data_IF_835729771648
#
_entry.id   IF_835729771648
#
_cell.length_a   1.000
_cell.length_b   1.000
_cell.length_c   1.000
_cell.angle_alpha   90.00
_cell.angle_beta   90.00
_cell.angle_gamma   90.00
#
_symmetry.space_group_name_H-M   'P 1'
#
loop_
_entity.id
_entity.type
_entity.pdbx_description
1 polymer ?
#
# COMPACT_ATOMS: atom_id res chain seq x y z
N UNK A 1 -47.41 -11.32 18.12
CA UNK A 1 -45.66 -10.70 18.28
C UNK A 1 -44.81 -11.89 17.76
N UNK A 2 -44.52 -11.86 16.48
CA UNK A 2 -43.77 -12.68 15.52
C UNK A 2 -42.31 -12.21 15.78
N UNK A 3 -41.53 -12.49 17.15
CA UNK A 3 -40.31 -12.08 17.05
C UNK A 3 -39.33 -12.54 16.02
N UNK A 4 -38.81 -11.64 15.73
CA UNK A 4 -37.78 -11.79 14.18
C UNK A 4 -37.06 -12.41 14.48
N UNK A 5 -36.82 -13.76 13.88
CA UNK A 5 -35.45 -14.77 14.01
C UNK A 5 -34.13 -14.12 13.54
N UNK A 6 -33.20 -13.25 14.94
CA UNK A 6 -32.13 -12.74 14.44
C UNK A 6 -31.62 -13.90 13.63
N UNK A 7 -31.30 -13.36 12.11
CA UNK A 7 -30.32 -13.91 11.73
C UNK A 7 -29.25 -14.30 12.19
N UNK A 8 -28.91 -15.14 12.58
CA UNK A 8 -27.32 -15.55 13.43
C UNK A 8 -26.42 -15.27 11.95
N UNK A 9 -26.76 -15.74 11.46
CA UNK A 9 -25.09 -15.57 10.70
C UNK A 9 -24.77 -13.86 9.93
N UNK A 10 -26.13 -13.34 9.65
CA UNK A 10 -25.59 -12.02 9.44
C UNK A 10 -25.59 -11.18 10.66
N UNK A 11 -25.70 -11.40 11.89
CA UNK A 11 -25.25 -11.47 13.24
C UNK A 11 -24.08 -11.16 13.42
N UNK A 12 -23.33 -12.21 13.27
CA UNK A 12 -22.12 -12.95 13.21
C UNK A 12 -21.39 -12.06 12.28
N UNK A 13 -21.36 -11.81 10.95
CA UNK A 13 -20.85 -11.39 9.95
C UNK A 13 -20.66 -10.23 10.51
N UNK A 14 -21.65 -8.93 10.83
CA UNK A 14 -22.06 -7.68 11.21
C UNK A 14 -20.89 -7.71 12.13
N UNK A 15 -20.92 -8.42 13.39
CA UNK A 15 -20.43 -8.03 14.29
C UNK A 15 -18.35 -8.79 14.32
N UNK A 16 -18.32 -9.08 13.61
CA UNK A 16 -16.86 -9.69 12.89
C UNK A 16 -16.45 -8.46 12.32
N UNK A 17 -17.35 -8.02 11.40
CA UNK A 17 -16.89 -6.92 10.07
C UNK A 17 -16.47 -5.55 11.43
N UNK A 18 -17.11 -5.43 12.17
CA UNK A 18 -17.75 -3.91 13.16
C UNK A 18 -16.25 -3.99 14.51
N UNK A 19 -16.04 -5.29 15.13
CA UNK A 19 -14.99 -5.70 15.63
C UNK A 19 -13.25 -5.90 15.00
N UNK A 20 -13.17 -6.40 13.84
CA UNK A 20 -11.79 -6.83 13.46
C UNK A 20 -11.29 -5.21 12.00
N UNK A 21 -12.58 -5.24 11.16
CA UNK A 21 -11.79 -4.07 10.29
C UNK A 21 -11.93 -2.89 10.68
N UNK A 22 -12.09 -2.31 11.99
CA UNK A 22 -11.49 -0.71 12.20
C UNK A 22 -9.91 -1.32 12.80
N UNK A 23 -9.98 -2.32 13.49
CA UNK A 23 -8.93 -2.60 14.17
C UNK A 23 -7.20 -2.71 13.56
N UNK A 24 -7.88 -3.22 12.11
CA UNK A 24 -7.35 -4.11 11.27
C UNK A 24 -6.54 -2.61 10.24
N UNK A 25 -7.80 -1.59 10.05
CA UNK A 25 -8.03 -0.41 9.56
C UNK A 25 -6.43 0.61 9.93
N UNK A 26 -6.93 0.65 11.31
CA UNK A 26 -5.80 1.61 12.30
C UNK A 26 -4.46 1.23 11.88
N UNK A 27 -4.30 -0.10 12.20
CA UNK A 27 -2.75 -0.98 11.97
C UNK A 27 -2.35 -0.55 10.75
N UNK A 28 -2.84 -0.71 9.58
CA UNK A 28 -2.65 -0.51 8.25
C UNK A 28 -2.38 1.35 7.96
N UNK A 29 -3.06 2.15 8.30
CA UNK A 29 -3.02 3.25 8.41
C UNK A 29 -1.59 3.75 8.88
N UNK A 30 -1.09 3.28 10.32
CA UNK A 30 -0.02 3.14 11.09
C UNK A 30 1.01 2.52 9.84
N UNK A 31 0.89 1.58 9.65
CA UNK A 31 1.86 1.09 8.31
C UNK A 31 2.25 2.17 7.12
N UNK A 32 1.24 2.40 6.46
CA UNK A 32 1.16 3.53 5.05
C UNK A 32 1.88 5.48 5.96
N UNK A 33 1.68 5.83 7.30
CA UNK A 33 2.02 6.81 8.36
C UNK A 33 3.94 6.63 8.02
N UNK A 34 3.84 5.23 8.55
CA UNK A 34 5.70 4.99 8.54
C UNK A 34 6.14 5.20 7.36
N UNK A 35 5.53 4.77 6.26
CA UNK A 35 6.19 4.39 4.66
C UNK A 35 6.38 5.38 4.16
N UNK A 36 5.52 6.36 4.61
CA UNK A 36 5.67 7.76 3.79
C UNK A 36 6.47 8.66 4.44
N UNK A 37 6.71 8.40 5.66
CA UNK A 37 7.33 9.52 6.74
C UNK A 37 8.71 9.89 5.85
N UNK A 38 9.32 8.84 5.35
CA UNK A 38 10.98 9.47 5.21
C UNK A 38 10.87 10.35 3.89
N UNK A 39 9.59 10.64 3.09
CA UNK A 39 9.21 11.47 1.93
C UNK A 39 9.46 13.03 2.51
N UNK A 40 8.65 13.34 3.69
CA UNK A 40 8.42 14.33 4.73
C UNK A 40 10.23 14.85 5.22
N UNK A 41 10.18 13.38 6.03
CA UNK A 41 11.65 14.15 6.95
C UNK A 41 12.64 14.29 6.05
N UNK A 42 12.74 13.86 4.63
CA UNK A 42 13.95 14.60 3.91
C UNK A 42 13.72 15.83 3.78
N UNK A 43 12.53 16.54 3.99
CA UNK A 43 12.99 18.17 3.99
C UNK A 43 14.03 18.41 5.33
N UNK A 44 13.96 17.94 6.06
CA UNK A 44 14.79 18.20 7.58
C UNK A 44 16.16 17.46 7.67
N UNK A 45 16.08 15.83 7.20
CA UNK A 45 17.20 15.30 7.13
C UNK A 45 18.13 16.04 6.06
N UNK A 46 17.93 16.76 5.04
CA UNK A 46 18.71 17.19 4.02
C UNK A 46 19.64 17.37 4.61
N UNK A 47 19.57 18.68 5.20
CA UNK A 47 20.78 19.42 5.84
C UNK A 47 21.46 19.10 6.87
N UNK A 48 20.82 17.96 7.47
CA UNK A 48 21.71 17.25 8.76
C UNK A 48 22.57 16.20 8.42
N UNK A 49 22.26 15.61 7.36
CA UNK A 49 22.71 14.22 6.98
C UNK A 49 23.26 14.54 5.74
N UNK A 50 23.33 15.24 4.20
CA UNK A 50 24.11 15.84 3.73
C UNK A 50 23.86 15.26 3.18
N UNK A 51 22.04 14.87 2.62
CA UNK A 51 21.59 13.68 1.71
C UNK A 51 21.28 14.18 0.21
N UNK A 52 21.97 13.67 -0.70
CA UNK A 52 21.46 14.14 -2.33
C UNK A 52 20.16 13.42 -2.93
N UNK A 53 19.92 13.79 -3.66
CA UNK A 53 18.54 13.27 -4.14
C UNK A 53 18.98 11.71 -4.72
N UNK A 54 19.97 11.85 -4.79
CA UNK A 54 20.37 9.88 -5.82
C UNK A 54 20.81 9.07 -3.96
N UNK A 55 21.17 9.96 -3.23
CA UNK A 55 21.01 8.90 -1.65
C UNK A 55 19.70 8.68 -1.19
N UNK A 56 18.61 9.87 -0.99
CA UNK A 56 17.26 9.94 -1.06
C UNK A 56 16.66 8.91 -1.59
N UNK A 57 16.65 8.76 -3.17
CA UNK A 57 16.25 7.73 -4.05
C UNK A 57 16.35 6.64 -3.90
N UNK A 58 18.00 6.27 -2.95
CA UNK A 58 18.43 5.15 -2.99
C UNK A 58 17.81 4.63 -1.66
N UNK A 59 17.37 5.18 -0.36
CA UNK A 59 17.40 4.95 0.96
C UNK A 59 15.79 4.75 0.94
N UNK A 60 15.04 5.43 -0.35
CA UNK A 60 13.47 5.39 -0.50
C UNK A 60 13.36 3.81 -0.52
N UNK A 61 14.20 3.60 -2.20
CA UNK A 61 14.27 2.03 -2.43
C UNK A 61 14.78 1.15 -1.76
N UNK A 62 15.57 1.24 -1.03
CA UNK A 62 16.20 -0.22 -0.37
C UNK A 62 15.25 -0.94 0.66
N UNK A 63 14.54 -0.32 1.06
CA UNK A 63 13.08 -0.34 1.74
C UNK A 63 12.92 -1.79 0.90
N UNK A 64 12.38 -1.53 -0.25
CA UNK A 64 11.53 -2.60 -1.05
C UNK A 64 12.25 -3.98 -1.06
N UNK A 65 13.76 -3.86 -1.21
CA UNK A 65 14.41 -4.85 -1.61
C UNK A 65 14.31 -6.10 -0.28
N UNK A 66 14.34 -5.30 1.30
CA UNK A 66 14.05 -5.98 2.60
C UNK A 66 12.55 -6.55 2.73
N UNK A 67 11.80 -5.72 1.92
CA UNK A 67 10.45 -6.04 2.37
C UNK A 67 10.48 -7.25 1.52
N UNK A 68 10.86 -7.60 -0.15
CA UNK A 68 10.69 -8.84 -1.02
C UNK A 68 11.53 -9.94 -0.61
N UNK A 69 12.64 -9.41 -0.02
CA UNK A 69 12.97 -10.92 1.13
C UNK A 69 12.65 -11.60 1.99
N UNK A 70 11.92 -11.17 3.06
CA UNK A 70 10.87 -11.81 3.46
C UNK A 70 9.09 -11.75 3.29
N UNK A 71 8.99 -11.31 2.42
CA UNK A 71 7.31 -11.62 2.02
C UNK A 71 6.65 -12.60 1.63
N UNK A 72 7.33 -13.52 1.42
CA UNK A 72 7.03 -14.97 0.91
C UNK A 72 7.24 -15.62 1.81
N UNK A 73 8.33 -15.88 2.95
CA UNK A 73 8.27 -16.50 4.05
C UNK A 73 7.59 -16.11 4.93
N UNK A 74 7.26 -14.62 5.28
CA UNK A 74 5.91 -13.67 6.31
C UNK A 74 4.98 -14.55 5.97
N UNK A 75 4.58 -14.80 4.75
CA UNK A 75 3.08 -15.20 4.41
C UNK A 75 2.97 -16.60 4.37
N UNK A 76 4.36 -17.51 4.74
CA UNK A 76 4.18 -18.94 4.93
C UNK A 76 4.31 -19.05 6.29
N UNK A 77 4.65 -18.18 7.24
CA UNK A 77 5.07 -18.20 8.40
C UNK A 77 3.37 -17.90 9.24
N UNK A 78 2.32 -17.11 8.74
CA UNK A 78 1.23 -16.86 9.46
C UNK A 78 0.64 -18.20 9.08
N UNK A 79 0.37 -18.84 7.76
CA UNK A 79 -0.42 -20.23 8.04
C UNK A 79 0.55 -21.37 9.08
N UNK A 80 1.33 -21.14 9.28
CA UNK A 80 2.04 -22.45 10.17
C UNK A 80 1.88 -22.04 11.71
N UNK A 81 1.92 -20.54 12.11
CA UNK A 81 2.01 -20.28 13.41
C UNK A 81 0.70 -19.65 13.85
N UNK A 82 0.80 -18.40 14.67
CA UNK A 82 -0.33 -17.58 15.29
C UNK A 82 -0.44 -16.20 14.32
N UNK A 83 -1.32 -16.04 13.37
CA UNK A 83 -1.61 -14.66 12.93
C UNK A 83 -1.58 -13.15 13.96
N UNK A 84 -2.21 -13.52 14.47
CA UNK A 84 -2.03 -12.65 15.94
C UNK A 84 -0.56 -12.00 16.26
N UNK A 85 0.36 -13.71 16.58
CA UNK A 85 1.68 -13.30 17.12
C UNK A 85 2.66 -12.49 16.32
N UNK A 86 1.97 -13.16 14.59
CA UNK A 86 3.24 -12.83 13.96
C UNK A 86 2.70 -11.47 13.45
N UNK A 87 1.43 -10.64 13.29
CA UNK A 87 1.02 -9.41 13.37
C UNK A 87 1.74 -8.53 14.35
N UNK A 88 1.77 -8.75 15.71
CA UNK A 88 2.50 -8.01 16.53
C UNK A 88 3.93 -7.82 16.20
N UNK A 89 4.38 -9.13 16.27
CA UNK A 89 5.79 -8.96 16.14
C UNK A 89 6.22 -7.79 15.36
N UNK A 90 5.63 -8.33 13.68
CA UNK A 90 5.68 -7.30 12.90
C UNK A 90 5.39 -5.76 12.87
N UNK A 91 4.82 -5.59 13.54
CA UNK A 91 4.21 -4.13 14.31
C UNK A 91 5.30 -3.45 15.21
N UNK A 92 5.79 -4.60 16.04
CA UNK A 92 6.88 -4.44 17.68
C UNK A 92 8.25 -3.85 16.54
N UNK A 93 8.64 -4.81 15.86
CA UNK A 93 9.89 -4.71 15.31
C UNK A 93 10.15 -3.40 14.23
N UNK A 94 8.96 -3.17 13.23
CA UNK A 94 8.77 -2.19 12.88
C UNK A 94 8.95 -0.60 13.08
N UNK A 95 8.27 -0.43 14.36
CA UNK A 95 7.65 0.32 15.18
C UNK A 95 9.19 1.02 15.99
N UNK A 96 9.85 0.04 16.08
CA UNK A 96 10.83 -0.19 17.10
C UNK A 96 12.58 0.26 15.72
N UNK A 97 12.63 0.22 14.33
CA UNK A 97 13.24 0.42 13.31
C UNK A 97 13.04 1.68 13.24
N UNK A 98 11.68 2.37 13.63
CA UNK A 98 11.26 3.14 12.52
C UNK A 98 11.30 4.44 13.90
N UNK A 99 11.47 3.92 15.56
CA UNK A 99 12.16 5.07 16.12
C UNK A 99 13.39 4.89 16.33
N UNK A 100 13.92 3.81 15.61
CA UNK A 100 15.57 3.80 15.92
C UNK A 100 16.10 4.69 14.55
N UNK A 101 15.34 4.77 13.57
CA UNK A 101 15.91 5.47 12.23
C UNK A 101 15.70 6.98 12.47
N UNK A 102 15.07 7.75 13.80
CA UNK A 102 15.80 8.66 13.96
C UNK A 102 17.12 8.95 14.47
N UNK A 103 17.54 8.16 15.35
CA UNK A 103 18.99 8.45 15.76
C UNK A 103 20.11 8.18 14.78
N UNK A 104 19.85 7.99 13.24
CA UNK A 104 20.68 7.67 12.45
C UNK A 104 21.29 9.39 12.00
N UNK A 105 22.62 8.99 12.02
CA UNK A 105 23.65 10.07 11.20
C UNK A 105 24.82 9.89 10.40
N UNK A 106 24.65 9.22 9.31
CA UNK A 106 24.91 8.87 8.15
C UNK A 106 24.14 8.41 7.12
N UNK A 107 24.59 8.38 5.72
CA UNK A 107 23.97 8.26 4.55
C UNK A 107 24.02 6.16 4.79
N UNK A 108 24.94 5.46 4.95
CA UNK A 108 24.74 4.19 5.45
C UNK A 108 24.25 3.26 6.54
N UNK A 109 23.41 4.42 7.84
CA UNK A 109 23.02 3.95 8.82
C UNK A 109 21.70 4.06 8.40
N UNK A 110 21.29 4.97 7.39
CA UNK A 110 19.95 4.69 6.71
C UNK A 110 19.40 4.33 6.13
N UNK A 111 20.28 3.43 5.14
CA UNK A 111 20.33 2.37 4.14
C UNK A 111 20.19 1.19 5.18
N UNK A 112 20.75 0.85 5.88
CA UNK A 112 20.74 -0.21 6.63
C UNK A 112 19.08 -0.13 7.35
N UNK A 113 18.85 0.95 8.33
CA UNK A 113 17.66 0.95 9.27
C UNK A 113 16.30 0.81 8.27
N UNK A 114 16.17 1.80 6.71
CA UNK A 114 15.73 1.48 5.83
C UNK A 114 15.33 -0.05 5.23
N UNK A 115 16.87 -0.64 4.86
CA UNK A 115 16.19 -2.59 4.48
C UNK A 115 16.04 -2.55 5.95
N UNK A 116 16.09 -3.15 7.04
CA UNK A 116 15.95 -3.85 7.79
C UNK A 116 14.27 -3.27 8.50
N UNK A 117 14.15 -2.26 8.29
CA UNK A 117 12.14 -1.55 8.29
C UNK A 117 11.65 -2.29 7.62
N UNK A 118 12.13 -2.55 5.74
CA UNK A 118 11.30 -3.45 4.44
C UNK A 118 11.24 -4.72 5.29
N UNK A 119 12.31 -5.25 5.77
CA UNK A 119 12.42 -6.52 5.98
C UNK A 119 11.40 -6.79 7.22
N UNK A 120 11.14 -6.48 8.01
CA UNK A 120 10.10 -5.99 9.42
C UNK A 120 8.82 -5.85 8.87
N UNK A 121 8.54 -5.07 7.88
CA UNK A 121 6.83 -5.06 7.06
C UNK A 121 6.60 -6.23 6.41
N UNK A 122 7.59 -6.75 6.19
CA UNK A 122 7.24 -7.68 4.76
C UNK A 122 6.06 -8.50 4.95
N UNK A 123 6.07 -9.05 6.23
CA UNK A 123 4.87 -9.94 7.03
C UNK A 123 3.49 -9.37 6.97
N UNK A 124 3.42 -8.41 7.20
CA UNK A 124 2.20 -8.01 7.80
C UNK A 124 1.29 -7.86 6.62
N UNK A 125 1.08 -7.39 5.56
CA UNK A 125 0.48 -7.39 3.86
C UNK A 125 -0.66 -8.59 4.43
N UNK A 126 0.26 -9.18 3.66
CA UNK A 126 0.15 -11.09 3.56
C UNK A 126 -0.45 -11.57 4.93
N UNK A 127 0.30 -11.23 5.75
CA UNK A 127 -0.22 -12.02 7.03
C UNK A 127 -1.78 -11.54 7.51
N UNK A 128 -1.94 -9.84 7.37
CA UNK A 128 -3.59 -9.95 7.28
C UNK A 128 -4.47 -10.17 5.90
N UNK A 129 -4.01 -10.77 5.34
CA UNK A 129 -4.74 -11.04 4.15
C UNK A 129 -5.44 -12.76 4.44
N UNK A 130 -4.45 -13.19 5.04
CA UNK A 130 -4.57 -14.68 5.51
C UNK A 130 -5.28 -14.55 6.62
N UNK A 131 -5.03 -13.84 7.80
CA UNK A 131 -6.19 -13.58 8.75
C UNK A 131 -7.19 -13.06 8.76
N UNK A 132 -7.83 -12.25 7.53
CA UNK A 132 -8.90 -11.91 7.05
C UNK A 132 -9.62 -13.06 6.55
N UNK A 133 -8.82 -14.13 5.25
CA UNK A 133 -9.57 -15.13 5.48
C UNK A 133 -9.90 -16.35 6.14
N UNK A 134 -9.52 -16.09 7.76
CA UNK A 134 -9.51 -16.98 8.54
C UNK A 134 -11.28 -16.52 9.55
N UNK A 135 -11.42 -15.62 9.21
CA UNK A 135 -12.80 -14.57 9.92
C UNK A 135 -14.16 -14.18 9.05
N UNK A 136 -13.98 -14.02 7.71
CA UNK A 136 -14.33 -13.51 6.77
C UNK A 136 -15.02 -14.58 5.51
N UNK A 137 -16.36 -15.38 5.34
CA UNK A 137 -16.44 -15.92 4.13
C UNK A 137 -16.47 -15.34 3.18
N UNK A 138 -16.22 -16.30 2.21
CA UNK A 138 -15.49 -16.02 0.60
C UNK A 138 -16.58 -14.62 0.14
N UNK A 139 -18.01 -14.51 0.52
CA UNK A 139 -18.21 -13.40 0.09
C UNK A 139 -18.68 -12.07 -0.06
N UNK A 140 -17.76 -12.43 1.50
CA UNK A 140 -17.45 -10.90 2.40
C UNK A 140 -16.11 -10.79 2.43
N UNK A 141 -15.12 -11.32 1.89
CA UNK A 141 -13.85 -11.23 1.99
C UNK A 141 -13.48 -10.31 1.03
N UNK A 142 -13.92 -10.82 -0.30
CA UNK A 142 -13.64 -8.75 -1.04
C UNK A 142 -13.86 -7.41 -0.41
N UNK A 143 -14.87 -7.65 0.27
CA UNK A 143 -15.39 -6.15 0.90
C UNK A 143 -14.73 -6.12 2.09
N UNK A 144 -14.02 -6.77 3.12
CA UNK A 144 -13.35 -6.83 4.27
C UNK A 144 -11.68 -6.17 3.29
N UNK A 145 -11.52 -6.83 2.85
CA UNK A 145 -9.71 -6.27 2.03
C UNK A 145 -10.24 -5.27 1.46
N UNK A 146 -11.19 -4.63 0.51
CA UNK A 146 -11.35 -3.36 0.10
C UNK A 146 -11.40 -2.39 1.30
N UNK A 147 -11.60 -2.29 2.00
CA UNK A 147 -12.35 -1.49 3.38
C UNK A 147 -10.79 -1.31 4.19
N UNK A 148 -10.18 -2.32 4.25
CA UNK A 148 -8.70 -2.56 5.16
C UNK A 148 -7.93 -1.80 4.31
N UNK A 149 -7.37 -1.78 2.56
CA UNK A 149 -7.09 -1.34 1.48
C UNK A 149 -6.93 0.07 1.37
N UNK A 150 -8.50 0.77 2.06
CA UNK A 150 -9.01 1.98 1.87
C UNK A 150 -7.87 2.60 3.11
N UNK A 151 -6.81 2.37 3.89
CA UNK A 151 -6.32 2.89 4.92
C UNK A 151 -4.86 3.44 3.85
N UNK A 152 -4.50 3.04 2.94
CA UNK A 152 -3.73 3.48 1.77
C UNK A 152 -3.46 4.65 1.72
N UNK A 153 -4.81 5.71 1.21
CA UNK A 153 -5.07 6.81 1.15
C UNK A 153 -5.30 7.46 1.85
N UNK A 154 -6.32 7.05 2.96
CA UNK A 154 -6.20 7.94 4.25
C UNK A 154 -4.80 8.10 4.88
N UNK A 155 -3.85 7.30 4.84
CA UNK A 155 -2.82 6.71 5.55
C UNK A 155 -1.81 8.15 5.20
N UNK A 156 -1.85 8.58 3.40
CA UNK A 156 -1.39 10.08 2.88
C UNK A 156 -2.22 11.14 3.35
N UNK A 157 -3.36 10.98 3.31
CA UNK A 157 -4.16 12.23 3.71
C UNK A 157 -3.64 12.85 5.41
N UNK A 158 -3.66 11.80 6.13
CA UNK A 158 -3.41 11.79 7.61
C UNK A 158 -1.39 12.33 7.72
N UNK A 159 -1.03 11.43 7.11
CA UNK A 159 0.68 11.61 7.51
C UNK A 159 1.28 13.27 6.85
N UNK A 160 0.82 13.56 5.39
CA UNK A 160 1.09 14.46 5.25
C UNK A 160 1.16 16.03 6.58
N UNK A 161 0.34 16.29 6.45
CA UNK A 161 -0.05 17.59 8.15
C UNK A 161 0.41 16.75 9.34
N UNK A 162 0.40 15.87 9.78
CA UNK A 162 1.32 15.22 10.62
C UNK A 162 2.58 15.27 10.72
N UNK A 163 2.98 15.29 9.79
CA UNK A 163 4.62 15.17 9.35
C UNK A 163 5.13 16.23 9.41
N UNK A 164 4.12 17.34 8.52
CA UNK A 164 4.33 18.74 8.37
C UNK A 164 4.39 19.73 9.67
N UNK A 165 3.40 19.44 10.60
CA UNK A 165 3.41 19.82 12.15
C UNK A 165 4.69 19.43 13.17
N UNK A 166 5.10 18.39 12.75
CA UNK A 166 6.27 17.58 13.53
C UNK A 166 7.45 18.34 13.14
N UNK A 167 7.44 18.45 11.80
CA UNK A 167 8.80 18.78 11.31
C UNK A 167 9.48 19.94 11.66
N UNK A 168 8.17 21.14 12.26
CA UNK A 168 8.71 22.47 12.48
C UNK A 168 9.08 22.46 14.12
N UNK A 169 9.19 21.36 14.86
CA UNK A 169 9.78 21.12 16.47
C UNK A 169 10.85 21.05 16.43
N UNK A 170 11.63 21.56 17.45
CA UNK A 170 13.10 21.24 17.87
C UNK A 170 13.00 21.69 19.30
N UNK A 171 12.43 20.28 19.92
CA UNK A 171 11.86 20.30 21.31
C UNK A 171 13.55 19.40 22.01
N UNK A 172 14.08 19.65 23.10
CA UNK A 172 15.47 19.41 23.48
C UNK A 172 16.61 19.48 23.01
N UNK A 173 16.43 20.24 21.77
CA UNK A 173 17.84 20.47 20.82
C UNK A 173 17.98 19.26 19.85
N UNK A 174 16.54 18.38 19.70
CA UNK A 174 16.55 17.35 19.12
C UNK A 174 15.57 17.86 17.59
N UNK A 175 15.78 17.71 16.73
CA UNK A 175 15.29 18.36 14.85
C UNK A 175 14.27 17.89 14.51
N UNK A 176 13.07 18.07 13.77
CA UNK A 176 11.66 17.27 14.01
C UNK A 176 11.64 16.73 13.37
N UNK A 177 12.55 16.04 12.16
CA UNK A 177 12.39 14.90 11.31
C UNK A 177 12.61 13.94 12.39
N UNK A 178 13.64 14.05 13.61
CA UNK A 178 14.12 12.91 14.47
C UNK A 178 13.00 12.22 15.22
N UNK A 179 12.10 13.49 15.51
CA UNK A 179 10.81 13.07 16.30
C UNK A 179 9.74 12.64 15.51
N UNK A 180 9.74 12.77 13.92
CA UNK A 180 8.90 12.11 13.33
C UNK A 180 8.93 11.04 13.09
N UNK A 181 9.80 10.45 13.75
CA UNK A 181 10.49 8.70 13.48
C UNK A 181 9.67 8.17 14.85
N UNK A 182 10.13 9.05 15.79
CA UNK A 182 9.87 8.67 17.24
C UNK A 182 8.35 8.18 17.60
N UNK A 183 7.41 9.69 17.06
CA UNK A 183 5.87 9.93 17.01
C UNK A 183 5.12 9.16 16.31
N UNK A 184 5.64 8.16 15.33
CA UNK A 184 5.27 7.07 14.34
C UNK A 184 5.45 5.89 14.67
N UNK A 185 7.05 6.02 15.12
CA UNK A 185 7.27 4.38 15.96
C UNK A 185 6.66 3.84 16.86
N UNK A 186 6.68 4.78 18.15
CA UNK A 186 6.14 4.60 19.52
C UNK A 186 4.63 4.01 19.49
N UNK A 187 3.61 4.88 18.45
CA UNK A 187 2.47 4.00 18.01
C UNK A 187 2.43 2.53 17.77
N UNK A 188 3.38 2.44 16.81
CA UNK A 188 3.06 1.42 15.97
C UNK A 188 3.38 -0.25 16.97
N UNK A 189 4.73 0.33 18.02
CA UNK A 189 5.55 -0.37 19.08
C UNK A 189 3.64 -0.84 19.91
N UNK A 190 2.95 0.14 20.12
CA UNK A 190 1.90 0.27 21.26
C UNK A 190 0.33 -0.46 20.52
N UNK A 191 0.19 -0.34 19.10
CA UNK A 191 -0.48 -1.17 18.80
C UNK A 191 -0.25 -2.31 18.14
N UNK A 192 1.53 -2.84 17.88
CA UNK A 192 1.54 -4.32 18.22
C UNK A 192 1.74 -5.14 19.61
N UNK A 193 1.58 -4.14 20.59
CA UNK A 193 1.33 -4.98 21.62
C UNK A 193 -0.60 -4.86 22.17
N UNK A 194 -1.05 -4.13 21.67
CA UNK A 194 -2.25 -3.87 21.72
C UNK A 194 -2.93 -5.34 21.02
N UNK A 195 -2.41 -5.59 19.94
CA UNK A 195 -3.02 -7.10 18.80
C UNK A 195 -2.81 -7.75 19.28
N UNK A 196 -1.67 -8.43 20.35
CA UNK A 196 -1.67 -9.35 21.11
C UNK A 196 -3.24 -10.01 22.11
N UNK A 197 -3.56 -8.65 22.36
CA UNK A 197 -4.93 -8.56 23.50
C UNK A 197 -6.02 -8.55 22.38
N UNK A 198 -6.35 -7.90 21.50
CA UNK A 198 -7.48 -7.30 21.05
C UNK A 198 -8.05 -8.40 19.84
N UNK A 199 -6.93 -8.80 19.03
CA UNK A 199 -7.11 -10.25 17.89
C UNK A 199 -7.29 -11.25 18.66
N UNK A 200 -8.30 -12.61 18.33
CA UNK A 200 -8.09 -13.88 18.19
C UNK A 200 -7.32 -14.15 16.74
N UNK A 201 -6.83 -15.42 17.26
CA UNK A 201 -6.44 -16.19 15.95
C UNK A 201 -7.95 -17.03 14.95
N UNK A 202 -8.35 -17.60 16.26
CA UNK A 202 -9.34 -18.30 15.06
C UNK A 202 -10.94 -17.73 15.81
N UNK A 203 -11.96 -18.19 14.74
CA UNK A 203 -13.41 -17.36 15.69
C UNK A 203 -13.65 -18.30 16.80
N UNK A 204 -13.16 -19.24 17.32
CA UNK A 204 -13.24 -20.60 18.38
C UNK A 204 -12.70 -19.55 19.72
N UNK A 205 -11.75 -18.78 19.98
CA UNK A 205 -11.22 -18.28 20.57
C UNK A 205 -11.41 -16.24 20.47
N UNK A 206 -12.78 -16.54 19.95
CA UNK A 206 -13.91 -15.35 20.44
C UNK A 206 -14.94 -15.13 20.97
N UNK A 207 -14.40 -14.61 22.39
CA UNK A 207 -15.61 -14.60 23.83
C UNK A 207 -16.53 -13.62 23.14
N UNK A 208 -16.42 -12.62 22.64
CA UNK A 208 -17.00 -11.63 21.87
C UNK A 208 -18.14 -12.23 21.27
N UNK A 209 -18.44 -13.54 20.24
CA UNK A 209 -19.07 -13.94 19.65
C UNK A 209 -20.28 -15.25 20.71
N UNK A 210 -21.85 -14.95 19.99
CA UNK A 210 -22.37 -15.95 21.37
C UNK A 210 -21.53 -17.31 20.46
N UNK A 211 -22.43 -18.44 21.49
CA UNK A 211 -21.72 -19.62 21.10
C UNK A 211 -22.52 -20.07 19.81
N UNK A 212 -23.65 -19.80 18.99
CA UNK A 212 -24.71 -19.67 18.26
C UNK A 212 -23.90 -18.94 16.65
N UNK A 213 -23.51 -18.14 17.39
CA UNK A 213 -22.74 -16.89 16.37
C UNK A 213 -21.24 -17.81 15.75
N UNK A 214 -20.18 -18.22 16.75
CA UNK A 214 -19.11 -18.92 16.84
C UNK A 214 -19.39 -20.46 16.11
N UNK A 215 -20.57 -21.14 16.78
CA UNK A 215 -20.66 -22.35 15.54
C UNK A 215 -20.95 -22.15 13.84
N UNK A 216 -21.61 -21.00 13.88
CA UNK A 216 -22.19 -20.67 12.65
C UNK A 216 -21.11 -20.44 11.51
N UNK A 217 -19.99 -19.45 12.33
CA UNK A 217 -18.78 -18.84 11.23
C UNK A 217 -17.94 -20.01 11.17
N UNK A 218 -17.83 -20.95 12.02
CA UNK A 218 -16.56 -22.19 12.23
C UNK A 218 -17.29 -23.19 11.10
N UNK A 219 -18.56 -23.50 11.32
CA UNK A 219 -19.11 -24.21 10.55
C UNK A 219 -19.30 -23.89 8.74
N UNK A 220 -18.92 -22.68 8.63
CA UNK A 220 -18.95 -21.98 7.78
C UNK A 220 -17.64 -21.72 6.78
N UNK A 221 -16.79 -21.58 7.53
CA UNK A 221 -15.81 -21.44 6.96
C UNK A 221 -15.12 -23.21 6.71
N UNK A 222 -15.27 -23.71 7.47
CA UNK A 222 -15.17 -25.29 7.15
C UNK A 222 -15.59 -26.14 6.03
N UNK A 223 -17.13 -25.96 5.20
CA UNK A 223 -17.44 -25.97 4.51
C UNK A 223 -16.88 -25.17 3.15
N UNK A 224 -16.53 -23.78 3.49
CA UNK A 224 -15.90 -23.49 2.39
C UNK A 224 -14.15 -24.20 2.50
N UNK A 225 -13.70 -24.88 3.31
CA UNK A 225 -12.07 -25.21 3.19
C UNK A 225 -12.34 -26.25 2.50
N UNK A 226 -13.53 -27.78 2.83
CA UNK A 226 -13.75 -28.74 2.17
C UNK A 226 -14.29 -28.79 0.60
N UNK A 227 -14.98 -27.63 -0.11
CA UNK A 227 -15.49 -27.49 -1.41
C UNK A 227 -14.60 -27.00 -1.86
N UNK A 228 -13.27 -26.52 -1.33
CA UNK A 228 -11.46 -26.16 -1.72
C UNK A 228 -10.66 -27.69 -2.30
N UNK A 229 -11.26 -28.88 -1.45
CA UNK A 229 -10.31 -29.78 -1.52
C UNK A 229 -10.37 -30.20 -2.71
N UNK A 230 -11.87 -30.15 -3.81
CA UNK A 230 -12.33 -30.86 -4.84
C UNK A 230 -11.62 -30.16 -6.04
N UNK A 231 -11.67 -28.94 -5.83
CA UNK A 231 -11.20 -28.27 -6.90
C UNK A 231 -9.66 -28.33 -7.48
N UNK A 232 -9.20 -28.81 -9.08
CA UNK A 232 -8.44 -28.94 -9.67
C UNK A 232 -7.53 -28.42 -9.71
N UNK A 233 -6.15 -28.17 -8.64
CA UNK A 233 -5.27 -27.44 -8.75
C UNK A 233 -4.19 -27.68 -9.76
N UNK A 234 -4.49 -26.26 -10.34
CA UNK A 234 -3.70 -25.68 -11.54
C UNK A 234 -2.39 -25.81 -10.85
N UNK A 235 -1.16 -26.03 -11.25
CA UNK A 235 0.45 -26.13 -10.59
C UNK A 235 0.54 -24.72 -10.16
N UNK A 236 1.43 -24.03 -9.00
CA UNK A 236 1.83 -22.75 -9.28
C UNK A 236 2.61 -22.52 -9.87
N UNK A 237 3.68 -23.15 -10.36
CA UNK A 237 3.82 -22.88 -11.65
C UNK A 237 3.53 -22.27 -12.68
N UNK A 238 2.90 -23.20 -13.26
CA UNK A 238 1.92 -23.11 -14.19
C UNK A 238 0.97 -21.61 -14.24
N UNK A 239 0.68 -21.10 -13.40
CA UNK A 239 -0.03 -19.93 -12.59
C UNK A 239 0.86 -18.87 -12.68
N UNK A 240 2.09 -19.35 -12.07
CA UNK A 240 3.20 -17.84 -12.03
C UNK A 240 3.71 -17.80 -13.88
N UNK A 241 3.83 -19.02 -14.59
CA UNK A 241 3.92 -18.80 -15.88
C UNK A 241 3.12 -18.05 -16.72
N UNK A 242 1.78 -18.07 -16.29
CA UNK A 242 0.96 -17.84 -17.29
C UNK A 242 0.82 -16.24 -18.07
N UNK A 243 0.59 -15.71 -19.23
CA UNK A 243 1.15 -14.80 -19.88
C UNK A 243 0.60 -13.72 -19.38
N UNK A 244 -0.95 -13.88 -19.34
CA UNK A 244 -1.22 -12.17 -18.24
C UNK A 244 -0.60 -11.98 -16.85
N UNK A 245 -0.23 -13.44 -16.30
CA UNK A 245 0.35 -12.97 -14.68
C UNK A 245 1.82 -12.01 -14.92
N UNK A 246 2.43 -12.65 -16.09
CA UNK A 246 3.47 -11.89 -16.57
C UNK A 246 3.50 -10.49 -16.79
N UNK A 247 2.37 -9.95 -17.99
CA UNK A 247 1.94 -9.15 -18.06
C UNK A 247 1.38 -8.15 -17.43
N UNK A 248 0.71 -9.10 -16.35
CA UNK A 248 0.14 -7.56 -14.81
C UNK A 248 1.69 -7.45 -14.02
N UNK A 249 2.39 -8.36 -13.90
CA UNK A 249 3.75 -8.39 -13.32
C UNK A 249 4.46 -6.93 -13.84
N UNK A 250 4.94 -7.28 -14.90
CA UNK A 250 5.32 -5.91 -15.31
C UNK A 250 4.64 -4.95 -15.43
N UNK A 251 3.45 -4.97 -15.83
CA UNK A 251 2.47 -3.89 -15.42
C UNK A 251 2.83 -3.24 -14.55
N UNK A 252 2.59 -4.03 -12.95
CA UNK A 252 2.40 -3.00 -11.77
C UNK A 252 3.80 -3.00 -11.68
N UNK A 253 5.03 -3.18 -12.04
CA UNK A 253 6.61 -2.96 -11.53
C UNK A 253 6.58 -1.65 -12.00
N UNK A 254 6.24 -1.40 -13.55
CA UNK A 254 6.13 0.30 -13.99
C UNK A 254 5.43 0.85 -13.56
N UNK A 255 4.08 0.27 -12.80
CA UNK A 255 3.26 1.53 -11.88
C UNK A 255 4.00 1.91 -10.72
N UNK A 256 4.35 1.08 -10.19
CA UNK A 256 5.50 1.13 -8.81
C UNK A 256 6.21 1.96 -8.78
N UNK A 257 7.06 1.86 -10.76
CA UNK A 257 8.40 2.77 -10.27
C UNK A 257 8.02 4.02 -10.39
N UNK A 258 6.90 4.25 -11.05
CA UNK A 258 6.28 6.05 -11.19
C UNK A 258 5.85 6.45 -10.24
N UNK A 259 5.22 5.81 -9.88
CA UNK A 259 3.98 5.92 -8.58
C UNK A 259 4.65 6.09 -6.91
N UNK A 260 5.69 5.42 -7.01
CA UNK A 260 6.65 5.19 -5.09
C UNK A 260 7.90 6.27 -5.99
N UNK A 261 8.25 6.79 -7.25
CA UNK A 261 8.91 7.67 -7.67
C UNK A 261 8.41 9.24 -7.20
N UNK A 262 6.92 9.66 -7.53
CA UNK A 262 6.46 10.72 -7.40
C UNK A 262 5.83 10.62 -5.63
N UNK A 263 5.24 9.31 -4.62
CA UNK A 263 5.42 9.71 -3.84
C UNK A 263 6.21 10.23 -2.83
N UNK A 264 7.40 9.44 -2.86
CA UNK A 264 8.46 9.71 -2.59
C UNK A 264 9.26 11.28 -2.40
N UNK A 265 8.94 11.61 -3.67
CA UNK A 265 9.60 12.74 -4.23
C UNK A 265 8.81 14.33 -4.50
N UNK A 266 7.49 13.93 -3.80
CA UNK A 266 6.25 14.93 -3.99
C UNK A 266 7.09 15.62 -2.91
N UNK A 267 6.94 15.70 -1.94
CA UNK A 267 7.26 16.58 -0.93
C UNK A 267 8.18 17.48 -1.35
N UNK A 268 9.69 16.91 -1.92
CA UNK A 268 10.65 17.69 -2.13
C UNK A 268 10.27 18.89 -3.55
N UNK A 269 9.89 18.19 -4.65
CA UNK A 269 9.17 18.53 -5.84
C UNK A 269 8.33 19.86 -5.42
N UNK A 270 7.80 19.39 -4.61
CA UNK A 270 6.59 21.03 -4.08
C UNK A 270 7.35 21.96 -3.59
N UNK A 271 8.29 21.62 -2.79
CA UNK A 271 9.35 22.45 -1.93
C UNK A 271 10.40 23.42 -2.76
N UNK A 272 10.88 22.61 -3.70
CA UNK A 272 11.86 23.30 -4.95
C UNK A 272 11.42 23.67 -5.87
N UNK A 273 10.01 23.65 -6.48
CA UNK A 273 9.50 24.25 -7.27
C UNK A 273 8.44 25.61 -6.69
N UNK A 274 8.28 25.78 -5.80
CA UNK A 274 7.09 26.55 -5.29
C UNK A 274 7.91 27.42 -3.92
N UNK A 275 8.79 27.34 -3.45
CA UNK A 275 9.49 27.75 -2.29
C UNK A 275 8.97 27.93 -1.24
N UNK A 276 7.87 26.98 -0.82
CA UNK A 276 6.82 27.21 0.37
C UNK A 276 7.41 26.64 1.26
N UNK A 277 6.88 26.82 2.80
CA UNK A 277 7.45 26.09 3.45
C UNK A 277 6.95 24.75 3.95
N UNK A 278 7.83 23.87 4.96
CA UNK A 278 7.70 22.48 5.29
C UNK A 278 6.01 22.62 5.56
N UNK A 279 5.58 22.87 6.30
CA UNK A 279 4.49 23.27 6.82
C UNK A 279 2.92 23.18 5.80
N UNK A 280 3.46 24.03 4.58
CA UNK A 280 2.79 24.22 3.46
C UNK A 280 2.79 23.21 2.69
N UNK A 281 4.16 23.15 2.02
CA UNK A 281 3.85 21.45 1.41
C UNK A 281 3.25 20.30 1.77
N UNK A 282 3.06 20.19 3.34
CA UNK A 282 2.83 19.09 3.87
C UNK A 282 1.03 19.32 4.19
N UNK A 283 0.64 20.50 3.74
CA UNK A 283 -0.92 20.30 4.03
C UNK A 283 -1.71 20.32 2.80
N UNK A 284 -0.47 20.38 1.47
CA UNK A 284 -1.41 19.74 0.22
C UNK A 284 -1.78 18.74 -0.04
N UNK A 285 -0.74 17.72 0.18
CA UNK A 285 -1.01 16.05 0.56
C UNK A 285 -1.89 15.65 0.57
N UNK A 286 -3.25 16.11 1.59
CA UNK A 286 -4.08 15.72 1.55
C UNK A 286 -5.31 16.17 0.44
N UNK A 287 -5.27 17.25 -0.64
CA UNK A 287 -5.91 17.62 -1.68
C UNK A 287 -5.21 16.56 -2.74
N UNK A 288 -3.64 16.24 -2.57
CA UNK A 288 -3.23 15.62 -3.85
C UNK A 288 -3.61 13.68 -3.52
N UNK A 289 -3.55 13.51 -2.34
CA UNK A 289 -3.91 11.90 -1.94
C UNK A 289 -5.59 11.94 -1.78
N UNK A 290 -6.29 12.85 -1.28
CA UNK A 290 -7.96 12.93 -1.15
C UNK A 290 -8.08 13.00 -3.15
N UNK A 291 -7.83 13.53 -3.97
CA UNK A 291 -8.39 13.06 -5.43
C UNK A 291 -8.16 11.84 -5.63
N UNK A 292 -6.59 11.29 -5.60
CA UNK A 292 -6.63 9.66 -4.96
C UNK A 292 -7.52 8.77 -4.71
N UNK A 293 -8.15 9.40 -3.40
CA UNK A 293 -9.10 8.25 -2.54
C UNK A 293 -10.46 8.58 -3.46
N UNK A 294 -10.79 9.61 -3.91
CA UNK A 294 -12.32 10.05 -5.00
C UNK A 294 -12.35 9.25 -6.03
N UNK A 295 -11.35 9.29 -6.51
CA UNK A 295 -10.64 8.16 -7.86
C UNK A 295 -10.99 6.47 -7.99
N UNK A 296 -9.77 6.15 -6.86
CA UNK A 296 -10.34 5.13 -6.32
C UNK A 296 -11.84 4.59 -5.97
N UNK A 297 -12.37 5.35 -5.21
CA UNK A 297 -13.91 4.39 -5.04
C UNK A 297 -14.52 4.75 -6.34
N UNK A 298 -14.65 6.10 -6.79
CA UNK A 298 -15.71 6.20 -8.21
C UNK A 298 -14.72 4.89 -9.22
N UNK A 299 -13.65 4.60 -9.57
CA UNK A 299 -13.01 3.51 -10.66
C UNK A 299 -13.43 2.51 -9.93
N UNK A 300 -13.17 1.99 -8.58
CA UNK A 300 -14.04 0.78 -8.15
C UNK A 300 -15.34 0.55 -8.27
N UNK A 301 -16.12 1.54 -8.24
CA UNK A 301 -17.89 1.49 -8.27
C UNK A 301 -17.97 1.78 -10.04
N UNK A 302 -17.47 2.23 -10.75
CA UNK A 302 -17.99 2.28 -11.89
C UNK A 302 -16.94 0.55 -12.83
N UNK A 303 -16.04 0.61 -12.46
CA UNK A 303 -15.18 -1.00 -12.66
C UNK A 303 -16.29 -2.09 -12.42
N UNK A 304 -16.67 -2.33 -11.41
CA UNK A 304 -17.54 -3.07 -10.70
C UNK A 304 -19.08 -3.58 -11.44
N UNK A 305 -19.19 -1.99 -11.31
CA UNK A 305 -20.58 -1.78 -12.28
C UNK A 305 -20.85 -2.55 -14.43
N UNK A 306 -19.67 -1.65 -14.71
CA UNK A 306 -19.11 -2.06 -16.21
C UNK A 306 -18.88 -3.53 -16.46
N UNK A 307 -17.61 -4.35 -15.16
CA UNK A 307 -17.20 -5.01 -15.35
C UNK A 307 -15.92 -5.38 -15.75
N UNK A 308 -15.71 -4.06 -16.78
CA UNK A 308 -14.56 -3.62 -17.20
C UNK A 308 -13.19 -2.89 -16.46
N UNK A 309 -11.87 -3.79 -16.63
CA UNK A 309 -11.21 -3.97 -15.42
C UNK A 309 -9.55 -3.11 -16.10
N UNK A 310 -9.85 -3.54 -17.34
CA UNK A 310 -8.46 -2.93 -18.14
C UNK A 310 -8.20 -1.43 -17.87
N UNK A 311 -9.47 -1.12 -18.71
CA UNK A 311 -9.25 0.41 -18.96
C UNK A 311 -9.54 1.61 -17.39
N UNK A 312 -10.33 0.36 -16.57
CA UNK A 312 -9.75 1.47 -15.35
C UNK A 312 -8.82 1.03 -14.63
N UNK A 313 -7.80 0.62 -14.89
CA UNK A 313 -6.53 0.59 -14.63
C UNK A 313 -5.77 1.58 -15.95
N UNK A 314 -5.76 1.19 -17.39
CA UNK A 314 -5.01 2.52 -17.74
C UNK A 314 -5.79 3.92 -17.62
N UNK A 315 -6.89 4.39 -17.66
CA UNK A 315 -6.98 5.48 -17.45
C UNK A 315 -6.39 6.08 -16.47
N UNK A 316 -6.50 6.03 -15.57
CA UNK A 316 -5.77 7.11 -13.95
C UNK A 316 -4.05 7.17 -14.39
N UNK A 317 -3.58 6.08 -15.16
CA UNK A 317 -2.16 6.18 -15.51
C UNK A 317 -1.68 6.72 -16.69
N UNK A 318 -2.68 6.39 -17.74
CA UNK A 318 -2.70 7.88 -18.63
C UNK A 318 -2.77 9.38 -18.60
N UNK A 319 -4.21 9.34 -17.36
CA UNK A 319 -4.30 10.57 -16.99
C UNK A 319 -2.88 11.54 -16.11
N UNK A 320 -2.14 10.74 -15.57
CA UNK A 320 -0.81 10.96 -14.63
C UNK A 320 0.20 11.20 -15.56
N UNK A 321 0.04 10.41 -17.03
CA UNK A 321 1.19 10.62 -18.30
C UNK A 321 0.99 12.03 -19.20
N UNK A 322 0.24 11.94 -19.02
CA UNK A 322 -0.55 13.37 -19.99
C UNK A 322 -0.05 14.84 -18.88
N UNK A 323 -0.67 14.56 -17.50
CA UNK A 323 -0.82 15.90 -16.63
C UNK A 323 0.64 15.85 -16.37
N UNK A 324 1.54 14.85 -15.95
CA UNK A 324 3.26 15.08 -16.07
C UNK A 324 3.72 15.90 -17.05
N UNK A 325 3.23 15.54 -18.61
CA UNK A 325 3.80 16.00 -19.58
C UNK A 325 3.05 17.30 -19.91
N UNK A 326 2.08 17.89 -19.61
CA UNK A 326 2.00 19.16 -19.91
C UNK A 326 2.66 19.91 -18.73
N UNK A 327 3.84 19.69 -17.46
CA UNK A 327 4.19 20.08 -17.35
C UNK A 327 5.65 21.02 -18.17
N UNK A 328 5.66 20.47 -19.22
CA UNK A 328 6.53 21.03 -20.30
C UNK A 328 6.30 21.76 -20.88
N UNK A 329 4.81 22.43 -21.32
CA UNK A 329 3.91 22.91 -22.03
C UNK A 329 3.29 23.97 -21.49
N UNK A 330 3.29 24.24 -19.78
CA UNK A 330 2.38 24.95 -19.18
C UNK A 330 3.47 25.96 -18.51
N UNK A 331 2.87 27.18 -18.02
CA UNK A 331 3.15 28.35 -17.21
C UNK A 331 4.16 27.39 -15.80
N UNK A 332 4.75 27.73 -15.70
CA UNK A 332 5.78 27.28 -14.11
C UNK A 332 4.39 27.91 -13.26
N UNK A 333 3.75 28.00 -12.83
CA UNK A 333 3.10 28.95 -11.62
C UNK A 333 2.92 27.77 -10.68
N UNK A 334 3.11 28.20 -9.53
CA UNK A 334 2.10 27.27 -7.95
C UNK A 334 1.24 26.76 -8.41
N UNK A 335 -0.27 27.47 -9.15
CA UNK A 335 -1.38 26.75 -9.29
C UNK A 335 -0.97 25.84 -10.04
N UNK A 336 -0.65 25.73 -11.07
CA UNK A 336 -0.46 24.68 -12.26
C UNK A 336 0.35 23.70 -11.68
N UNK A 337 1.21 23.72 -10.62
CA UNK A 337 2.15 23.10 -10.38
C UNK A 337 0.97 21.92 -9.29
N UNK A 338 0.20 22.70 -8.78
CA UNK A 338 -0.98 21.85 -7.52
C UNK A 338 -2.08 21.30 -8.00
N UNK A 339 -2.35 22.02 -9.26
CA UNK A 339 -3.61 21.07 -10.00
C UNK A 339 -2.54 19.67 -10.90
N UNK A 340 -1.84 20.12 -11.37
CA UNK A 340 -0.86 18.59 -12.08
C UNK A 340 -0.52 17.63 -10.77
N UNK A 341 -0.27 18.38 -9.48
CA UNK A 341 -0.32 17.28 -8.67
C UNK A 341 -1.23 16.73 -8.02
N UNK A 342 -1.97 17.22 -8.33
CA UNK A 342 -3.92 16.79 -7.87
C UNK A 342 -3.90 15.60 -8.68
N UNK A 343 -3.84 16.21 -9.75
CA UNK A 343 -4.20 15.32 -11.10
C UNK A 343 -3.42 13.67 -11.27
N UNK A 344 -2.02 14.24 -10.50
CA UNK A 344 -0.76 12.96 -10.64
C UNK A 344 -1.55 11.98 -9.46
N UNK A 345 -1.71 12.77 -8.18
CA UNK A 345 -2.51 12.09 -7.13
C UNK A 345 -3.68 10.72 -7.34
N UNK A 346 -4.63 11.37 -8.00
CA UNK A 346 -5.41 10.45 -8.76
C UNK A 346 -5.26 9.27 -9.67
N UNK A 347 -4.28 9.99 -10.60
CA UNK A 347 -3.54 8.65 -11.27
C UNK A 347 -2.49 7.38 -10.83
N UNK A 348 -1.99 7.94 -9.69
CA UNK A 348 -1.28 6.98 -9.03
C UNK A 348 -2.34 6.21 -8.16
N UNK A 349 -3.45 6.36 -7.61
CA UNK A 349 -4.03 5.83 -6.16
C UNK A 349 -4.84 4.93 -7.29
N UNK A 350 -5.79 5.75 -8.25
CA UNK A 350 -7.15 5.21 -8.52
C UNK A 350 -6.87 4.44 -9.33
N UNK A 351 -6.48 3.35 -9.68
CA UNK A 351 -5.87 2.46 -10.64
C UNK A 351 -6.21 1.03 -9.68
N UNK A 352 -5.91 1.16 -8.36
CA UNK A 352 -6.20 0.33 -7.25
C UNK A 352 -7.13 -1.24 -7.43
N UNK A 353 -8.12 -0.68 -7.09
CA UNK A 353 -9.32 -1.85 -7.24
C UNK A 353 -9.36 -2.76 -8.47
N UNK A 354 -9.48 -1.76 -9.18
CA UNK A 354 -9.52 -2.58 -11.00
C UNK A 354 -8.10 -3.13 -11.16
N UNK A 355 -7.13 -3.07 -10.77
CA UNK A 355 -5.90 -3.87 -11.20
C UNK A 355 -6.00 -4.98 -10.28
N UNK A 356 -6.32 -5.37 -9.00
CA UNK A 356 -6.44 -6.20 -7.84
C UNK A 356 -7.67 -7.23 -8.26
N UNK A 357 -8.59 -6.69 -8.75
CA UNK A 357 -9.55 -7.80 -9.42
C UNK A 357 -9.15 -8.79 -10.97
N UNK A 358 -7.99 -7.91 -11.27
CA UNK A 358 -7.80 -8.66 -12.86
C UNK A 358 -7.25 -10.68 -12.40
N UNK A 359 -6.55 -10.93 -11.55
CA UNK A 359 -5.87 -11.95 -11.86
C UNK A 359 -6.98 -12.86 -11.57
N UNK A 360 -7.84 -12.55 -10.74
CA UNK A 360 -9.19 -13.59 -10.49
C UNK A 360 -10.06 -13.85 -11.45
N UNK A 361 -9.84 -13.08 -12.61
CA UNK A 361 -10.82 -12.97 -13.89
C UNK A 361 -10.06 -13.75 -15.00
N UNK A 362 -8.53 -14.70 -14.79
CA UNK A 362 -7.56 -15.18 -16.00
C UNK A 362 -7.50 -16.43 -14.99
N UNK A 363 -7.46 -16.49 -13.85
CA UNK A 363 -6.90 -17.77 -12.78
C UNK A 363 -8.15 -18.46 -12.12
N UNK A 364 -8.28 -19.65 -11.89
CA UNK A 364 -9.24 -20.19 -10.55
C UNK A 364 -8.57 -19.56 -9.50
N UNK A 365 -9.21 -20.10 -8.50
CA UNK A 365 -9.32 -19.31 -6.99
C UNK A 365 -8.39 -19.29 -6.48
N UNK A 366 -7.34 -20.95 -6.24
CA UNK A 366 -6.04 -21.00 -6.05
C UNK A 366 -4.92 -20.21 -6.52
N UNK A 367 -5.19 -20.14 -8.22
CA UNK A 367 -4.28 -19.67 -8.60
C UNK A 367 -4.16 -18.44 -8.71
N UNK A 368 -5.20 -17.39 -8.56
CA UNK A 368 -5.07 -16.33 -8.44
C UNK A 368 -4.64 -15.77 -6.85
N UNK A 369 -4.38 -16.52 -6.02
CA UNK A 369 -4.03 -16.27 -4.77
C UNK A 369 -2.17 -15.77 -4.74
N UNK A 370 -2.00 -17.34 -5.43
CA UNK A 370 -0.52 -17.42 -6.09
C UNK A 370 0.28 -16.61 -6.56
N UNK A 371 -0.49 -16.12 -7.75
CA UNK A 371 -0.49 -14.72 -8.70
C UNK A 371 -0.27 -13.39 -8.13
N UNK A 372 -1.00 -13.38 -7.41
CA UNK A 372 -1.46 -11.83 -6.49
C UNK A 372 -0.23 -11.72 -5.73
N UNK A 373 0.21 -13.02 -5.21
CA UNK A 373 1.10 -12.77 -4.27
C UNK A 373 2.71 -12.38 -5.03
N UNK A 374 2.89 -13.32 -6.24
CA UNK A 374 3.88 -13.19 -6.67
C UNK A 374 3.63 -11.85 -7.76
N UNK A 375 2.90 -11.56 -8.34
CA UNK A 375 2.56 -10.02 -8.93
C UNK A 375 3.15 -9.15 -8.08
N UNK A 376 2.63 -9.02 -6.21
CA UNK A 376 2.68 -7.64 -5.33
C UNK A 376 4.37 -8.02 -5.43
N UNK A 377 5.18 -9.25 -5.16
CA UNK A 377 6.22 -9.14 -4.40
C UNK A 377 7.14 -8.85 -5.65
N UNK A 378 6.80 -9.14 -7.00
CA UNK A 378 7.76 -9.05 -8.12
C UNK A 378 7.96 -7.82 -8.54
N UNK A 379 6.61 -7.02 -8.55
CA UNK A 379 6.39 -5.15 -8.76
C UNK A 379 6.89 -4.53 -7.46
N UNK A 380 7.04 -4.89 -6.64
CA UNK A 380 7.44 -4.29 -5.50
C UNK A 380 9.56 -3.92 -5.86
N UNK A 381 9.94 -4.93 -6.87
CA UNK A 381 10.86 -4.29 -7.24
C UNK A 381 11.05 -2.73 -8.13
N UNK A 382 9.73 -2.69 -8.81
CA UNK A 382 9.64 -1.08 -9.41
C UNK A 382 9.53 -0.12 -7.80
N UNK A 383 9.07 -0.44 -6.73
CA UNK A 383 9.59 0.63 -5.60
C UNK A 383 10.98 1.03 -5.38
N UNK A 384 11.42 -0.07 -5.59
CA UNK A 384 13.47 0.28 -5.50
C UNK A 384 13.62 1.02 -6.31
N UNK A 385 13.27 0.42 -8.09
CA UNK A 385 13.60 1.14 -9.13
C UNK A 385 13.50 2.12 -9.67
N UNK A 386 12.26 3.07 -8.94
CA UNK A 386 11.31 4.37 -9.62
C UNK A 386 12.59 5.20 -8.74
N UNK A 387 12.35 5.18 -7.81
CA UNK A 387 12.72 6.15 -6.71
C UNK A 387 14.58 6.19 -6.89
N UNK A 388 15.01 4.98 -6.88
CA UNK A 388 16.39 5.17 -7.22
C UNK A 388 16.87 6.04 -8.39
N UNK A 389 16.34 5.77 -9.64
CA UNK A 389 16.28 6.12 -10.77
C UNK A 389 15.87 7.50 -11.12
N UNK A 390 14.93 7.87 -10.23
CA UNK A 390 14.57 9.44 -10.35
C UNK A 390 15.60 10.14 -9.23
N UNK A 391 16.00 9.82 -8.33
CA UNK A 391 16.93 10.45 -7.63
C UNK A 391 18.34 10.59 -8.26
N UNK A 392 18.79 9.66 -8.72
CA UNK A 392 19.92 9.58 -9.89
C UNK A 392 19.98 10.50 -11.17
N UNK A 393 18.81 10.84 -11.59
CA UNK A 393 18.47 11.43 -12.88
C UNK A 393 18.44 12.70 -12.82
N UNK A 394 18.00 13.18 -11.02
CA UNK A 394 17.54 14.99 -10.69
C UNK A 394 19.13 15.13 -10.36
N UNK A 395 19.58 14.59 -9.67
CA UNK A 395 21.48 14.82 -9.21
C UNK A 395 22.03 14.87 -10.25
N UNK A 396 21.86 13.93 -11.58
CA UNK A 396 23.02 14.24 -12.63
C UNK A 396 22.49 15.63 -13.30
N UNK A 397 21.20 15.85 -13.74
CA UNK A 397 20.80 16.74 -14.36
C UNK A 397 20.92 18.12 -13.43
N UNK A 398 20.57 18.08 -12.15
CA UNK A 398 20.26 19.35 -11.56
C UNK A 398 18.71 19.88 -11.38
N UNK A 399 17.89 18.96 -12.07
CA UNK A 399 16.12 19.15 -12.21
C UNK A 399 15.50 17.68 -12.04
N UNK A 400 14.41 17.50 -11.95
CA UNK A 400 13.26 16.38 -11.85
C UNK A 400 12.75 16.42 -13.37
N UNK A 401 13.34 17.02 -14.11
CA UNK A 401 12.50 16.98 -15.86
C UNK A 401 12.87 15.74 -15.83
N UNK A 402 14.05 15.39 -16.04
CA UNK A 402 14.26 13.94 -16.58
C UNK A 402 13.70 13.12 -15.74
N UNK A 403 13.48 12.88 -14.54
CA UNK A 403 12.59 12.07 -13.59
C UNK A 403 11.68 11.94 -13.76
N UNK A 404 11.10 13.36 -14.22
CA UNK A 404 9.14 13.30 -15.03
C UNK A 404 9.30 12.20 -16.20
N UNK A 405 10.74 12.48 -17.20
CA UNK A 405 9.98 12.02 -18.41
C UNK A 405 10.23 9.92 -18.68
N UNK A 406 11.21 9.74 -17.03
CA UNK A 406 10.78 8.40 -16.69
C UNK A 406 9.42 8.08 -16.35
N UNK A 407 8.80 8.76 -15.42
CA UNK A 407 8.08 8.61 -14.77
C UNK A 407 6.67 8.58 -15.27
N UNK A 408 6.68 9.01 -16.81
CA UNK A 408 5.94 9.18 -17.71
C UNK A 408 5.68 7.81 -18.40
N UNK A 409 7.20 7.95 -19.35
CA UNK A 409 7.36 5.92 -19.60
C UNK A 409 6.71 4.80 -18.79
N UNK A 410 7.29 4.95 -17.53
CA UNK A 410 6.79 4.18 -16.54
C UNK A 410 4.81 4.13 -16.88
N UNK A 411 3.96 5.11 -16.43
CA UNK A 411 2.69 4.96 -16.47
C UNK A 411 2.23 4.73 -17.74
N UNK A 412 2.64 5.01 -18.88
CA UNK A 412 2.53 4.64 -20.07
C UNK A 412 2.67 3.26 -20.67
N UNK A 413 4.06 3.05 -20.54
CA UNK A 413 4.37 1.29 -20.37
C UNK A 413 3.27 0.56 -19.77
N UNK A 414 2.94 0.97 -18.53
CA UNK A 414 2.02 0.30 -17.77
C UNK A 414 1.08 -0.05 -18.12
N UNK A 415 0.57 1.36 -18.55
CA UNK A 415 -1.52 1.46 -19.49
C UNK A 415 -1.37 0.25 -20.27
N UNK A 416 -0.27 0.47 -21.37
CA UNK A 416 -0.01 -0.40 -22.75
C UNK A 416 -0.21 -1.59 -22.71
N UNK A 417 0.53 -2.37 -21.50
CA UNK A 417 0.77 -3.64 -20.89
C UNK A 417 -0.15 -4.15 -20.43
N UNK A 418 -0.72 -3.31 -19.48
CA UNK A 418 -2.38 -4.08 -18.87
C UNK A 418 -3.39 -4.33 -20.14
N UNK A 419 -3.64 -3.01 -21.00
CA UNK A 419 -4.62 -3.13 -21.92
C UNK A 419 -3.97 -4.22 -23.25
N UNK A 420 -2.93 -4.93 -22.91
CA UNK A 420 -2.67 -5.75 -24.18
C UNK A 420 -3.04 -7.36 -23.18
N UNK A 421 -3.45 -7.30 -22.11
CA UNK A 421 -4.16 -8.12 -21.53
C UNK A 421 -5.38 -9.02 -21.95
N UNK A 422 -5.33 -10.15 -22.23
CA UNK A 422 -6.34 -10.90 -22.68
C UNK A 422 -7.78 -10.36 -22.39
N UNK A 423 -9.02 -10.08 -23.05
CA UNK A 423 -10.20 -9.27 -22.31
C UNK A 423 -11.16 -10.70 -21.91
N UNK A 424 -11.42 -9.92 -20.13
CA UNK A 424 -12.35 -11.29 -19.61
C UNK A 424 -13.29 -12.08 -20.51
N UNK A 425 -13.07 -13.41 -20.80
CA UNK A 425 -14.98 -14.33 -21.47
C UNK A 425 -15.64 -14.10 -20.44
N UNK A 426 -16.87 -13.00 -21.08
CA UNK A 426 -17.77 -12.78 -20.40
C UNK A 426 -18.51 -14.34 -20.39
N UNK A 427 -18.09 -14.66 -18.90
CA UNK A 427 -19.24 -15.86 -18.64
C UNK A 427 -20.47 -15.43 -18.68
N UNK A 428 -21.45 -16.08 -19.00
CA UNK A 428 -22.61 -15.77 -20.02
C UNK A 428 -23.09 -16.57 -18.37
N UNK A 429 -23.67 -15.87 -17.44
CA UNK A 429 -24.53 -15.75 -16.23
C UNK A 429 -25.72 -16.75 -16.59
#
# INVERSE_FOLDING_TARGET
MASAAIDVGASARNRIAWRLLPFLFLLYVANYLDRTNIAYATLGMKGDLGLSDSVFGTASGIFFIGYIGLQIPGALLVERWSARRLLALTLITWGLLTALTGFVRTPLELYGARFLLGAAEAGFFPGVIVYLSHWFIYQDRGKAVARFMSAIPIGFIIGAPIAGTILGVNWLGITGWRWLFLFEGVPAVLLGVATLFYLPDRPNDAMWLTPEERNWITARLAEEREAKGHVEQISVWQALCHPAVLILTAGLFFTYSGGYAFWFFEPTMLQRFTGWSVLKVSWFGPLIFGAGLIGMLWLGWSSDRTGERRWHFAIPQLTAAVALSAWFFLPHSNTVLVALFTVLGFGTVAYLPSFWALPSAFLTRSAAAAAVGFINCTASIGGFFGPKMVGNLSQQSGSFNTGFLLMIACWTVASVLVLLCPREQATTR
#
